data_IF_133758277098
#
_entry.id   IF_133758277098
#
_cell.length_a   1.000
_cell.length_b   1.000
_cell.length_c   1.000
_cell.angle_alpha   90.00
_cell.angle_beta   90.00
_cell.angle_gamma   90.00
#
_symmetry.space_group_name_H-M   'P 1'
#
loop_
_entity.id
_entity.type
_entity.pdbx_description
1 polymer ?
#
# COMPACT_ATOMS: atom_id res chain seq x y z
N UNK A 1 23.04 -9.68 32.78
CA UNK A 1 22.11 -9.38 31.76
C UNK A 1 22.58 -9.74 30.14
N UNK A 2 23.76 -9.81 29.77
CA UNK A 2 23.84 -9.71 28.40
C UNK A 2 24.24 -11.37 27.97
N UNK A 3 24.50 -12.71 28.96
CA UNK A 3 23.78 -13.86 29.04
C UNK A 3 22.44 -14.41 28.26
N UNK A 4 22.07 -14.11 28.96
CA UNK A 4 20.24 -14.54 28.42
C UNK A 4 19.92 -13.81 27.48
N UNK A 5 20.29 -12.48 26.69
CA UNK A 5 19.91 -12.19 25.01
C UNK A 5 20.19 -13.71 24.30
N UNK A 6 21.92 -13.85 24.71
CA UNK A 6 22.40 -14.74 24.09
C UNK A 6 21.95 -16.05 23.43
N UNK A 7 20.99 -16.79 24.75
CA UNK A 7 20.33 -17.98 24.85
C UNK A 7 19.04 -17.83 24.27
N UNK A 8 18.35 -16.70 24.11
CA UNK A 8 17.38 -16.05 23.59
C UNK A 8 17.10 -16.29 21.83
N UNK A 9 18.47 -15.89 21.63
CA UNK A 9 18.82 -15.53 19.63
C UNK A 9 19.24 -16.78 19.54
N UNK A 10 19.88 -17.78 20.42
CA UNK A 10 20.25 -19.22 20.02
C UNK A 10 19.20 -20.19 20.13
N UNK A 11 18.26 -20.32 20.92
CA UNK A 11 16.93 -21.16 21.37
C UNK A 11 16.08 -20.76 19.76
N UNK A 12 16.07 -19.76 18.98
CA UNK A 12 15.29 -19.53 17.78
C UNK A 12 16.05 -19.77 16.53
N UNK A 13 17.71 -19.97 16.74
CA UNK A 13 18.34 -20.88 15.15
C UNK A 13 18.52 -22.43 15.37
N UNK A 14 17.90 -22.84 16.55
CA UNK A 14 18.31 -24.78 16.54
C UNK A 14 16.78 -25.42 15.63
N UNK A 15 15.94 -24.34 15.62
CA UNK A 15 14.38 -25.29 15.01
C UNK A 15 14.83 -25.64 13.87
N UNK A 16 14.40 -24.91 12.87
CA UNK A 16 14.93 -25.36 11.11
C UNK A 16 14.80 -26.70 10.95
N UNK A 17 13.51 -26.55 10.54
CA UNK A 17 13.23 -27.77 9.23
C UNK A 17 13.11 -26.89 8.28
N UNK A 18 13.91 -27.04 7.43
CA UNK A 18 14.10 -26.96 5.93
C UNK A 18 12.76 -27.38 5.06
N UNK A 19 12.12 -26.43 4.67
CA UNK A 19 11.08 -26.48 3.98
C UNK A 19 11.91 -26.23 2.62
N UNK A 20 11.64 -27.30 1.27
CA UNK A 20 12.22 -26.86 0.30
C UNK A 20 11.88 -25.07 -0.68
N UNK A 21 12.83 -24.58 -0.55
CA UNK A 21 11.93 -23.42 -1.55
C UNK A 21 12.05 -23.44 -2.92
N UNK A 22 11.33 -22.53 -3.10
CA UNK A 22 11.28 -22.15 -4.94
C UNK A 22 12.28 -21.10 -5.03
N UNK A 23 12.67 -21.52 -6.19
CA UNK A 23 13.93 -19.88 -6.52
C UNK A 23 13.28 -18.94 -6.40
N UNK A 24 11.95 -18.48 -6.42
CA UNK A 24 11.80 -17.07 -6.28
C UNK A 24 11.94 -16.31 -5.15
N UNK A 25 11.14 -17.47 -3.99
CA UNK A 25 11.71 -17.06 -2.47
C UNK A 25 13.38 -17.24 -1.87
N UNK A 26 13.81 -17.68 -2.89
CA UNK A 26 15.80 -17.74 -2.85
C UNK A 26 15.74 -16.40 -3.10
N UNK A 27 15.14 -16.24 -4.52
CA UNK A 27 15.91 -14.78 -4.90
C UNK A 27 15.45 -13.95 -4.06
N UNK A 28 14.30 -13.85 -3.80
CA UNK A 28 13.81 -12.63 -2.53
C UNK A 28 14.19 -12.48 -1.61
N UNK A 29 14.77 -13.69 -0.98
CA UNK A 29 15.71 -13.30 0.60
C UNK A 29 16.65 -13.54 0.19
N UNK A 30 17.39 -13.34 -0.59
CA UNK A 30 18.62 -12.51 -1.32
C UNK A 30 18.42 -10.81 -1.25
N UNK A 31 17.79 -10.91 -2.23
CA UNK A 31 16.89 -9.47 -2.09
C UNK A 31 17.37 -8.43 -1.35
N UNK A 32 16.49 -9.37 -0.24
CA UNK A 32 15.80 -8.37 1.65
C UNK A 32 17.01 -8.79 2.45
N UNK A 33 17.68 -9.44 1.69
CA UNK A 33 19.53 -9.64 2.86
C UNK A 33 18.26 -10.11 4.03
N UNK A 34 17.85 -10.94 4.32
CA UNK A 34 17.41 -12.03 5.30
C UNK A 34 18.59 -13.26 4.62
N UNK A 35 18.86 -13.72 6.52
CA UNK A 35 19.82 -15.24 6.27
C UNK A 35 18.83 -16.30 5.46
N UNK A 36 19.66 -16.91 4.95
CA UNK A 36 19.05 -18.14 4.15
C UNK A 36 18.06 -19.21 4.69
N UNK A 37 18.46 -19.30 6.03
CA UNK A 37 17.53 -20.07 6.77
C UNK A 37 16.14 -19.58 7.11
N UNK A 38 15.68 -18.31 6.81
CA UNK A 38 14.67 -17.31 7.02
C UNK A 38 14.14 -17.26 5.65
N UNK A 39 14.56 -17.36 4.69
CA UNK A 39 14.26 -16.99 3.06
C UNK A 39 12.52 -17.66 3.22
N UNK A 40 11.90 -18.97 3.40
CA UNK A 40 10.66 -19.24 3.45
C UNK A 40 9.88 -18.48 5.24
N UNK A 41 9.31 -17.67 4.89
CA UNK A 41 8.44 -17.75 6.39
C UNK A 41 7.62 -19.00 7.07
N UNK A 42 7.92 -19.15 7.90
CA UNK A 42 7.17 -20.19 8.75
C UNK A 42 6.68 -19.47 10.11
N UNK A 43 5.73 -20.61 10.90
CA UNK A 43 5.45 -20.04 11.99
C UNK A 43 6.16 -19.73 13.20
N UNK A 44 7.36 -20.34 12.96
CA UNK A 44 8.32 -20.32 14.14
C UNK A 44 9.37 -18.67 13.62
N UNK A 45 9.23 -18.38 12.30
CA UNK A 45 9.99 -17.43 11.78
C UNK A 45 9.08 -16.10 11.59
N UNK A 46 7.84 -16.09 12.08
CA UNK A 46 6.81 -14.73 11.70
C UNK A 46 7.31 -13.61 12.47
N UNK A 47 7.94 -13.66 13.32
CA UNK A 47 8.27 -12.32 14.72
C UNK A 47 9.52 -11.94 13.67
N UNK A 48 10.45 -12.61 13.58
CA UNK A 48 11.55 -11.99 12.37
C UNK A 48 11.04 -11.39 10.94
N UNK A 49 10.44 -12.05 10.35
CA UNK A 49 10.07 -11.25 9.59
C UNK A 49 8.71 -9.78 9.46
N UNK A 50 8.14 -10.43 10.57
CA UNK A 50 7.00 -8.98 10.72
C UNK A 50 8.52 -7.91 11.07
N UNK A 51 9.14 -7.91 12.34
CA UNK A 51 10.46 -7.15 12.58
C UNK A 51 11.20 -6.59 11.23
N UNK A 52 11.92 -7.59 10.36
CA UNK A 52 12.18 -7.06 9.19
C UNK A 52 11.57 -5.98 8.19
N UNK A 53 10.30 -6.71 7.75
CA UNK A 53 9.36 -5.84 7.23
C UNK A 53 8.84 -4.48 8.07
N UNK A 54 9.12 -4.06 9.36
CA UNK A 54 8.68 -3.15 10.19
C UNK A 54 9.86 -2.30 10.07
N UNK A 55 10.63 -2.54 9.94
CA UNK A 55 12.00 -2.11 9.81
C UNK A 55 12.70 -1.33 8.49
N UNK A 56 11.78 -1.67 7.27
CA UNK A 56 11.94 -0.99 6.16
C UNK A 56 11.96 0.34 6.15
N UNK A 57 12.72 0.87 5.70
CA UNK A 57 12.75 2.73 5.94
C UNK A 57 13.45 3.45 7.15
N UNK A 58 13.73 2.64 8.17
CA UNK A 58 14.00 2.92 9.38
C UNK A 58 15.01 4.55 9.61
N UNK A 59 16.31 4.14 7.89
CA UNK A 59 16.90 4.60 8.17
C UNK A 59 16.78 5.94 7.15
N UNK A 60 15.81 5.91 6.85
CA UNK A 60 15.37 6.67 5.77
C UNK A 60 14.72 8.39 6.49
N UNK A 61 14.73 9.04 5.26
CA UNK A 61 13.86 10.83 6.05
C UNK A 61 12.34 10.46 6.32
N UNK A 62 11.62 10.94 6.80
CA UNK A 62 10.51 10.08 7.59
C UNK A 62 9.33 11.73 7.35
N UNK A 63 8.43 11.59 6.75
CA UNK A 63 6.96 12.51 6.76
C UNK A 63 6.02 12.13 7.50
N UNK A 64 5.84 12.74 8.73
CA UNK A 64 4.23 12.44 9.29
C UNK A 64 2.83 12.57 9.32
N UNK A 65 2.17 12.41 9.23
CA UNK A 65 0.96 13.16 9.91
C UNK A 65 0.49 13.87 11.11
N UNK A 66 0.36 14.63 11.70
CA UNK A 66 0.06 15.06 12.92
C UNK A 66 -1.19 14.24 12.98
N UNK A 67 -1.65 13.41 14.56
CA UNK A 67 -3.20 13.07 14.21
C UNK A 67 -4.14 13.93 14.32
N UNK A 68 -5.39 13.44 14.52
CA UNK A 68 -6.50 14.34 14.16
C UNK A 68 -6.63 15.32 15.54
N UNK A 69 -7.34 16.07 15.96
CA UNK A 69 -7.87 16.60 16.88
C UNK A 69 -9.00 15.97 16.96
N UNK A 70 -10.10 15.62 16.30
CA UNK A 70 -11.46 14.61 15.91
C UNK A 70 -11.19 13.80 15.22
N UNK A 71 -10.55 12.68 15.62
CA UNK A 71 -10.50 11.43 14.92
C UNK A 71 -11.82 10.95 14.33
N UNK A 72 -11.95 10.24 13.09
CA UNK A 72 -13.18 9.34 12.76
C UNK A 72 -13.20 8.66 13.50
N UNK A 73 -14.57 8.20 14.01
CA UNK A 73 -15.23 7.64 14.73
C UNK A 73 -15.03 6.48 14.93
N UNK A 74 -14.56 5.75 15.22
CA UNK A 74 -15.08 3.78 14.81
C UNK A 74 -16.34 3.18 15.49
N UNK A 75 -17.87 3.19 14.95
CA UNK A 75 -18.77 2.07 15.62
C UNK A 75 -18.35 0.66 15.25
N UNK A 76 -18.64 0.16 16.56
CA UNK A 76 -18.18 -1.33 16.14
C UNK A 76 -19.71 -2.14 16.57
N UNK A 77 -20.17 -3.04 15.91
CA UNK A 77 -21.47 -4.04 15.83
C UNK A 77 -20.80 -5.39 15.30
N UNK A 78 -20.06 -6.07 16.33
CA UNK A 78 -19.10 -6.82 16.25
C UNK A 78 -20.44 -8.66 16.05
N UNK A 79 -19.83 -8.98 15.20
CA UNK A 79 -20.83 -10.09 14.49
C UNK A 79 -20.30 -11.15 15.81
N UNK A 80 -21.59 -11.87 16.37
CA UNK A 80 -21.20 -13.03 16.98
C UNK A 80 -21.29 -14.45 16.38
N UNK A 81 -21.49 -14.60 15.53
CA UNK A 81 -21.25 -15.79 14.30
C UNK A 81 -19.93 -16.68 14.78
N UNK A 82 -20.03 -17.27 15.41
CA UNK A 82 -19.00 -18.43 15.60
C UNK A 82 -18.03 -19.06 14.54
N UNK A 83 -18.75 -19.27 13.60
CA UNK A 83 -18.29 -20.01 12.29
C UNK A 83 -17.01 -19.17 11.46
N UNK A 84 -17.64 -18.14 11.22
CA UNK A 84 -17.02 -16.73 10.73
C UNK A 84 -15.21 -16.25 11.70
N UNK A 85 -15.86 -16.27 13.02
CA UNK A 85 -14.47 -15.99 13.10
C UNK A 85 -13.90 -17.16 13.84
N UNK A 86 -14.15 -18.53 13.89
CA UNK A 86 -13.83 -19.61 14.06
C UNK A 86 -12.34 -20.00 13.18
N UNK A 87 -13.28 -19.40 11.62
CA UNK A 87 -12.64 -19.38 10.53
C UNK A 87 -11.27 -18.80 10.35
N UNK A 88 -11.45 -17.18 10.53
CA UNK A 88 -10.90 -16.57 10.95
C UNK A 88 -9.19 -16.53 12.21
N UNK A 89 -9.67 -16.80 13.07
CA UNK A 89 -8.87 -17.35 14.29
C UNK A 89 -7.87 -18.52 13.41
N UNK A 90 -8.79 -19.53 12.62
CA UNK A 90 -7.93 -20.68 12.37
C UNK A 90 -6.63 -20.34 11.33
N UNK A 91 -7.04 -19.52 10.28
CA UNK A 91 -5.96 -18.58 9.38
C UNK A 91 -5.13 -18.07 10.00
N UNK A 92 -5.14 -17.22 11.44
CA UNK A 92 -4.77 -16.28 12.18
C UNK A 92 -3.70 -16.99 12.74
N UNK A 93 -3.98 -18.45 13.65
CA UNK A 93 -2.49 -19.77 13.94
C UNK A 93 -2.36 -20.10 13.13
N UNK A 94 -2.49 -20.60 11.77
CA UNK A 94 -1.78 -21.24 10.99
C UNK A 94 -1.24 -20.85 9.55
N UNK A 95 -1.39 -19.37 9.82
CA UNK A 95 -0.95 -18.61 8.76
C UNK A 95 0.13 -17.19 9.15
N UNK A 96 0.63 -16.57 8.14
CA UNK A 96 0.95 -15.18 8.75
C UNK A 96 0.03 -14.06 8.67
N UNK A 97 -0.88 -14.29 8.88
CA UNK A 97 -2.15 -13.43 8.92
C UNK A 97 -2.00 -12.42 10.55
N UNK A 98 -1.83 -11.17 10.79
CA UNK A 98 -1.92 -10.68 11.68
C UNK A 98 -3.49 -10.08 11.89
N UNK A 99 -3.83 -9.29 11.35
CA UNK A 99 -4.97 -8.31 11.63
C UNK A 99 -6.05 -8.62 10.49
N UNK A 100 -7.55 -9.00 10.73
CA UNK A 100 -8.22 -8.71 9.82
C UNK A 100 -9.37 -8.06 10.74
N UNK A 101 -9.91 -7.08 9.30
CA UNK A 101 -11.18 -5.93 9.65
C UNK A 101 -12.39 -6.09 8.97
N UNK A 102 -13.52 -6.71 9.22
CA UNK A 102 -14.48 -5.82 8.18
C UNK A 102 -15.60 -4.71 8.80
N UNK A 103 -15.93 -4.11 7.92
CA UNK A 103 -16.44 -2.91 8.01
C UNK A 103 -17.52 -2.92 6.97
N UNK A 104 -19.30 -2.37 6.98
CA UNK A 104 -20.50 -2.57 6.54
C UNK A 104 -21.16 -1.95 6.96
N UNK A 105 -21.89 -1.06 6.34
CA UNK A 105 -22.64 0.24 6.67
C UNK A 105 -22.68 1.02 7.91
N UNK A 106 -21.77 0.96 7.85
CA UNK A 106 -21.38 2.40 9.04
C UNK A 106 -20.35 2.04 10.32
N UNK A 107 -20.24 0.07 10.26
CA UNK A 107 -19.75 -0.48 11.64
C UNK A 107 -18.66 -1.22 11.12
N UNK A 108 -17.73 -1.28 12.25
CA UNK A 108 -16.96 -2.53 12.11
C UNK A 108 -18.03 -3.74 12.66
N UNK A 109 -17.75 -4.51 11.83
CA UNK A 109 -18.53 -6.13 12.14
C UNK A 109 -17.68 -7.54 12.66
N UNK A 110 -16.51 -7.20 11.70
CA UNK A 110 -15.72 -8.01 12.39
C UNK A 110 -14.22 -7.30 12.82
N UNK A 111 -13.47 -8.06 13.99
CA UNK A 111 -12.47 -7.16 14.03
C UNK A 111 -11.56 -8.41 15.02
N UNK A 112 -10.68 -8.44 14.24
CA UNK A 112 -9.59 -9.70 14.85
C UNK A 112 -8.15 -9.54 14.30
N UNK A 113 -7.45 -9.78 15.63
CA UNK A 113 -5.87 -9.66 15.64
C UNK A 113 -5.07 -11.00 16.11
N UNK A 114 -3.94 -11.32 15.70
CA UNK A 114 -3.14 -12.39 15.65
C UNK A 114 -3.05 -12.48 17.65
N UNK A 115 -3.17 -13.32 17.88
CA UNK A 115 -3.09 -13.52 19.25
C UNK A 115 -1.64 -13.67 19.89
N UNK A 116 -1.86 -12.82 21.27
CA UNK A 116 -0.45 -13.01 21.50
C UNK A 116 0.36 -13.89 21.73
N UNK A 117 0.49 -15.07 21.81
CA UNK A 117 1.05 -16.50 22.01
C UNK A 117 2.42 -16.00 20.43
N UNK A 118 1.58 -15.65 19.22
CA UNK A 118 2.28 -15.85 18.02
C UNK A 118 3.24 -14.32 17.85
N UNK A 119 3.04 -13.48 18.51
CA UNK A 119 3.89 -11.91 18.09
C UNK A 119 3.97 -11.66 19.25
N UNK A 120 3.98 -12.05 20.45
CA UNK A 120 4.09 -11.24 21.58
C UNK A 120 3.62 -9.90 21.83
N UNK A 121 4.14 -8.99 22.52
CA UNK A 121 4.17 -7.76 22.15
C UNK A 121 4.22 -6.82 21.32
N UNK A 122 4.38 -7.42 19.94
CA UNK A 122 4.94 -6.36 18.99
C UNK A 122 4.15 -6.64 18.21
N UNK A 123 3.09 -6.68 18.41
CA UNK A 123 1.48 -6.43 17.98
C UNK A 123 0.77 -6.14 18.65
N UNK A 124 0.00 -4.75 18.57
CA UNK A 124 -1.30 -4.34 19.19
C UNK A 124 -2.11 -3.77 18.22
N UNK A 125 -3.33 -2.81 18.54
CA UNK A 125 -4.13 -1.92 17.64
C UNK A 125 -3.22 -0.50 17.44
N UNK A 126 -2.41 -0.40 17.88
CA UNK A 126 -1.74 0.96 17.60
C UNK A 126 -0.67 0.56 16.66
N UNK A 127 0.17 -0.41 16.78
CA UNK A 127 0.98 -0.70 15.77
C UNK A 127 0.99 -0.27 14.90
N UNK A 128 2.08 0.63 14.14
CA UNK A 128 2.79 0.85 12.90
C UNK A 128 2.71 -0.15 12.38
N UNK A 129 2.32 -0.69 11.21
CA UNK A 129 2.41 -1.81 10.15
C UNK A 129 2.71 -1.45 8.78
N UNK A 130 3.83 -1.89 8.50
CA UNK A 130 4.16 -1.37 7.18
C UNK A 130 3.30 -1.72 5.88
N UNK A 131 2.83 -0.50 4.87
CA UNK A 131 1.87 -0.56 3.47
C UNK A 131 1.93 -1.57 2.91
N UNK A 132 3.27 -1.62 2.28
CA UNK A 132 3.56 -2.23 1.27
C UNK A 132 3.53 -1.57 0.42
N UNK A 133 2.70 -2.21 -0.97
CA UNK A 133 2.46 -1.22 -2.18
C UNK A 133 1.06 -0.95 -1.97
N UNK A 134 0.26 -1.14 -0.82
CA UNK A 134 -1.21 -0.34 -0.65
C UNK A 134 -0.73 1.26 -0.54
N UNK A 135 0.39 1.97 -0.06
CA UNK A 135 0.78 3.13 -0.52
C UNK A 135 0.77 3.44 -1.23
N UNK A 136 0.77 2.85 -3.15
CA UNK A 136 0.69 3.27 -4.27
C UNK A 136 -0.67 4.13 -4.54
N UNK A 137 -2.02 3.23 -3.75
CA UNK A 137 -3.64 3.61 -3.55
C UNK A 137 -3.78 4.98 -3.08
N UNK A 138 -2.84 4.68 -2.05
CA UNK A 138 -3.16 5.94 -1.11
C UNK A 138 -2.34 7.32 -2.22
N UNK A 139 -1.42 7.21 -2.47
CA UNK A 139 -1.07 8.28 -3.37
C UNK A 139 -2.02 8.91 -4.48
N UNK A 140 -2.30 7.67 -5.10
CA UNK A 140 -3.85 8.02 -5.90
C UNK A 140 -4.89 9.26 -5.92
N UNK A 141 -5.02 8.21 -4.46
CA UNK A 141 -6.13 9.70 -3.21
C UNK A 141 -5.74 10.39 -2.81
N UNK A 142 -4.21 10.75 -3.06
CA UNK A 142 -3.73 12.42 -2.47
C UNK A 142 -3.62 12.69 -4.01
N UNK A 143 -3.36 12.40 -5.46
CA UNK A 143 -3.69 13.21 -6.97
C UNK A 143 -5.12 13.44 -6.67
N UNK A 144 -5.96 12.77 -6.33
CA UNK A 144 -7.77 13.27 -6.36
C UNK A 144 -7.68 14.60 -5.19
N UNK A 145 -7.32 15.01 -4.17
CA UNK A 145 -7.04 15.78 -3.53
C UNK A 145 -6.13 17.18 -3.44
N UNK A 146 -5.66 16.62 -4.47
CA UNK A 146 -4.17 17.69 -4.96
C UNK A 146 -5.20 18.63 -6.39
N UNK A 147 -5.95 17.92 -7.31
CA UNK A 147 -6.78 18.07 -8.19
C UNK A 147 -7.78 18.64 -7.36
N UNK A 148 -8.83 18.69 -6.21
CA UNK A 148 -9.56 19.38 -6.02
C UNK A 148 -9.33 20.35 -4.87
N UNK A 149 -8.16 20.46 -4.75
CA UNK A 149 -7.43 21.99 -4.28
C UNK A 149 -6.67 22.71 -4.89
N UNK A 150 -6.84 22.49 -6.67
CA UNK A 150 -6.33 23.49 -7.41
C UNK A 150 -4.77 23.58 -7.65
N UNK A 151 -4.29 22.68 -6.86
CA UNK A 151 -2.39 22.53 -7.14
C UNK A 151 -2.78 21.63 -8.37
N UNK A 152 -3.43 20.71 -8.84
CA UNK A 152 -3.43 20.29 -10.22
C UNK A 152 -4.70 20.28 -11.24
N UNK A 153 -4.25 20.99 -12.10
CA UNK A 153 -5.66 20.92 -12.98
C UNK A 153 -6.40 19.99 -13.17
N UNK A 154 -6.37 18.72 -13.59
CA UNK A 154 -7.18 17.89 -13.70
C UNK A 154 -6.07 16.24 -13.98
N UNK A 155 -7.01 15.66 -14.36
CA UNK A 155 -6.20 13.77 -14.61
C UNK A 155 -5.70 14.22 -15.99
N UNK A 156 -6.49 15.02 -17.38
CA UNK A 156 -5.69 15.29 -18.29
C UNK A 156 -4.09 16.16 -18.50
N UNK A 157 -3.86 16.54 -17.14
CA UNK A 157 -2.85 17.91 -17.18
C UNK A 157 -1.54 17.33 -17.74
N UNK A 158 -0.71 17.35 -18.06
CA UNK A 158 0.74 16.85 -18.50
C UNK A 158 1.58 16.63 -17.57
N UNK A 159 2.60 16.67 -17.15
CA UNK A 159 3.46 16.82 -15.95
C UNK A 159 4.38 17.73 -16.84
N UNK A 160 4.40 18.59 -18.08
CA UNK A 160 5.43 18.98 -18.84
C UNK A 160 5.49 20.74 -18.15
N UNK A 161 4.72 20.91 -16.87
CA UNK A 161 5.00 21.80 -16.03
C UNK A 161 6.24 21.70 -14.80
N UNK A 162 6.42 20.33 -14.67
CA UNK A 162 7.53 19.96 -13.88
C UNK A 162 9.36 20.00 -14.56
N UNK A 163 9.91 21.11 -14.53
CA UNK A 163 11.30 21.01 -14.86
C UNK A 163 12.07 19.80 -14.86
N UNK A 164 12.00 18.92 -14.37
CA UNK A 164 12.71 17.81 -14.42
C UNK A 164 12.58 16.45 -15.09
N UNK A 165 11.02 16.46 -15.45
CA UNK A 165 10.50 15.44 -16.62
C UNK A 165 10.62 16.02 -17.90
N UNK A 166 11.11 17.31 -18.44
CA UNK A 166 11.88 17.68 -19.50
C UNK A 166 12.71 16.73 -20.28
N UNK A 167 12.42 16.63 -21.78
CA UNK A 167 13.26 15.66 -22.27
C UNK A 167 13.11 14.04 -22.61
N UNK A 168 11.90 13.70 -21.08
CA UNK A 168 11.74 12.40 -21.04
C UNK A 168 10.31 12.45 -21.16
N UNK A 169 9.99 10.63 -21.20
CA UNK A 169 9.18 9.98 -21.64
C UNK A 169 7.30 11.07 -20.69
N UNK A 170 8.16 11.16 -20.08
CA UNK A 170 6.92 11.69 -18.29
C UNK A 170 6.55 12.99 -19.09
N UNK A 171 7.35 13.91 -19.65
CA UNK A 171 6.80 15.46 -20.08
C UNK A 171 5.37 15.09 -20.84
N UNK A 172 5.62 14.32 -21.57
CA UNK A 172 3.82 14.34 -22.36
C UNK A 172 2.80 12.84 -21.44
N UNK A 173 3.41 12.73 -20.77
CA UNK A 173 2.25 11.68 -19.73
C UNK A 173 1.40 12.49 -19.17
N UNK A 174 -0.11 12.01 -19.29
CA UNK A 174 -1.21 12.73 -18.32
C UNK A 174 -0.73 12.57 -16.46
N UNK A 175 -1.53 12.92 -16.20
CA UNK A 175 -1.59 12.61 -14.48
C UNK A 175 -2.85 11.26 -14.63
N UNK A 176 -3.61 11.13 -14.96
CA UNK A 176 -4.40 9.60 -15.77
C UNK A 176 -3.14 8.92 -15.81
N UNK A 177 -2.47 9.07 -17.17
CA UNK A 177 -1.47 7.94 -17.99
C UNK A 177 -0.53 7.56 -16.09
N UNK A 178 0.00 8.22 -15.75
CA UNK A 178 0.71 8.22 -14.38
C UNK A 178 0.01 7.35 -13.23
N UNK A 179 -1.04 7.93 -13.19
CA UNK A 179 -1.75 7.04 -11.59
C UNK A 179 -2.31 5.22 -12.20
N UNK A 180 -2.58 5.67 -13.52
CA UNK A 180 -3.10 4.46 -14.37
C UNK A 180 -1.86 3.19 -14.65
N UNK A 181 -0.52 3.41 -13.91
CA UNK A 181 0.51 3.09 -14.94
C UNK A 181 0.90 2.65 -15.96
N UNK A 182 0.43 3.44 -16.95
CA UNK A 182 0.15 3.10 -18.37
C UNK A 182 1.03 4.92 -19.15
N UNK A 183 2.42 5.28 -18.60
CA UNK A 183 2.86 6.36 -19.22
C UNK A 183 3.69 6.08 -20.22
N UNK A 184 3.32 4.49 -21.11
CA UNK A 184 4.48 3.88 -21.85
C UNK A 184 5.83 3.65 -21.77
N UNK A 185 6.32 3.75 -20.11
CA UNK A 185 7.47 3.00 -19.64
C UNK A 185 7.56 1.34 -20.14
N UNK A 186 8.14 1.10 -20.83
CA UNK A 186 8.30 -0.34 -20.88
C UNK A 186 9.80 -0.62 -20.41
N UNK A 187 10.63 0.05 -19.94
CA UNK A 187 12.03 -0.85 -20.21
C UNK A 187 12.59 -0.41 -18.52
N UNK A 188 12.66 0.69 -17.99
CA UNK A 188 12.92 1.09 -16.74
C UNK A 188 12.39 0.85 -15.20
N UNK A 189 11.18 0.06 -15.09
CA UNK A 189 10.32 0.45 -13.84
C UNK A 189 10.87 -1.09 -12.86
N UNK A 190 11.69 -1.89 -13.88
CA UNK A 190 12.17 -3.23 -13.40
C UNK A 190 13.69 -2.79 -12.38
N UNK A 191 14.21 -1.76 -12.66
CA UNK A 191 15.42 -1.38 -12.23
C UNK A 191 15.83 -1.38 -10.86
N UNK A 192 16.26 -2.74 -10.22
CA UNK A 192 16.30 -3.25 -8.80
C UNK A 192 16.87 -2.17 -7.85
N UNK A 193 17.84 -1.11 -8.38
CA UNK A 193 17.50 -0.28 -7.41
C UNK A 193 16.30 1.09 -7.30
N UNK A 194 15.98 1.33 -8.18
CA UNK A 194 14.21 2.27 -8.29
C UNK A 194 13.41 1.33 -7.36
N UNK A 195 13.30 -0.17 -7.46
CA UNK A 195 12.13 -0.56 -7.01
C UNK A 195 12.14 -1.12 -5.80
N UNK A 196 13.51 -1.43 -5.25
CA UNK A 196 14.13 -2.13 -3.98
C UNK A 196 13.68 -1.48 -3.05
N UNK A 197 13.44 0.11 -3.00
CA UNK A 197 13.52 1.47 -1.98
C UNK A 197 14.88 0.98 -1.28
N UNK A 198 15.81 0.28 -1.46
CA UNK A 198 17.20 0.13 -1.06
C UNK A 198 17.88 1.40 -1.78
N UNK A 199 18.44 1.94 -0.82
CA UNK A 199 19.72 3.06 -0.83
C UNK A 199 19.38 3.82 -2.29
N UNK A 200 18.04 4.52 -2.05
CA UNK A 200 17.63 5.22 -2.92
C UNK A 200 18.94 6.66 -2.47
N UNK A 201 19.56 6.42 -1.35
CA UNK A 201 20.98 7.34 -0.94
C UNK A 201 20.97 8.94 -0.76
N UNK A 202 21.84 9.52 -1.51
CA UNK A 202 21.56 11.29 -1.73
C UNK A 202 20.66 11.08 -2.98
N UNK A 203 20.32 10.31 -3.84
CA UNK A 203 19.52 10.13 -5.19
C UNK A 203 18.53 11.55 -4.70
N UNK A 204 17.65 11.96 -5.61
CA UNK A 204 17.17 13.15 -5.95
C UNK A 204 15.84 12.25 -6.67
N UNK A 205 14.85 13.13 -6.78
CA UNK A 205 13.83 11.93 -7.93
C UNK A 205 14.32 12.97 -9.35
N UNK A 206 14.75 14.26 -9.10
CA UNK A 206 15.13 14.54 -10.32
C UNK A 206 16.64 13.94 -11.17
N UNK A 207 17.44 13.24 -9.96
CA UNK A 207 18.66 12.69 -10.49
C UNK A 207 18.18 11.25 -11.36
N UNK A 208 17.05 10.41 -10.61
CA UNK A 208 16.48 9.19 -10.84
C UNK A 208 15.77 9.52 -12.26
N UNK A 209 15.06 10.61 -12.40
CA UNK A 209 14.10 10.87 -14.20
C UNK A 209 15.38 10.87 -14.90
N UNK A 210 16.18 12.13 -14.33
CA UNK A 210 17.45 12.42 -15.49
C UNK A 210 18.20 11.30 -16.12
N UNK A 211 18.74 10.46 -15.13
CA UNK A 211 19.56 9.20 -15.07
C UNK A 211 18.98 7.99 -16.54
N UNK A 212 17.44 7.66 -15.78
CA UNK A 212 17.06 6.70 -16.37
C UNK A 212 15.94 6.86 -17.34
N UNK A 213 15.44 8.22 -17.62
CA UNK A 213 14.82 8.34 -18.70
C UNK A 213 14.70 9.61 -19.51
N UNK A 214 16.21 10.01 -19.18
CA UNK A 214 16.67 10.74 -20.27
C UNK A 214 16.67 10.65 -21.89
N UNK A 215 15.96 11.38 -22.76
CA UNK A 215 15.88 10.83 -24.02
C UNK A 215 15.00 10.19 -24.28
N UNK A 216 14.45 9.66 -22.97
CA UNK A 216 13.16 8.35 -23.62
C UNK A 216 11.83 9.26 -24.61
N UNK A 217 11.74 8.19 -25.13
CA UNK A 217 10.01 8.29 -25.60
C UNK A 217 9.36 7.37 -25.43
N UNK A 218 8.24 8.18 -25.00
CA UNK A 218 6.53 7.36 -24.93
C UNK A 218 6.47 5.79 -25.63
N UNK A 219 6.40 4.81 -25.52
CA UNK A 219 5.96 3.87 -26.27
C UNK A 219 4.43 3.65 -26.13
N UNK A 220 4.22 2.15 -26.63
CA UNK A 220 2.35 2.18 -26.39
C UNK A 220 1.96 2.20 -24.92
N UNK A 221 0.90 3.30 -24.63
CA UNK A 221 0.17 2.78 -23.27
C UNK A 221 -0.37 1.97 -23.27
N UNK A 222 0.27 0.89 -22.02
CA UNK A 222 -0.04 0.21 -21.44
C UNK A 222 0.09 0.03 -20.25
N UNK A 223 -0.65 -0.47 -19.28
CA UNK A 223 -0.63 -0.72 -17.79
C UNK A 223 1.12 -1.72 -17.71
N UNK A 224 1.78 -0.93 -16.93
CA UNK A 224 3.03 -1.59 -16.65
C UNK A 224 3.36 -1.12 -15.52
N UNK A 225 3.35 -1.85 -14.57
CA UNK A 225 3.41 -1.68 -12.85
C UNK A 225 5.01 -1.84 -12.10
N UNK A 226 4.98 -0.39 -11.51
CA UNK A 226 6.09 0.00 -11.19
C UNK A 226 6.07 0.72 -9.27
N UNK A 227 6.98 0.92 -8.79
CA UNK A 227 7.20 1.61 -8.02
C UNK A 227 7.76 2.92 -8.36
N UNK A 228 8.04 3.40 -9.50
CA UNK A 228 8.83 4.60 -9.79
C UNK A 228 7.67 5.63 -10.19
N UNK A 229 6.41 5.33 -10.93
CA UNK A 229 4.78 6.13 -10.68
C UNK A 229 4.27 6.53 -9.62
N UNK A 230 4.28 5.77 -8.78
CA UNK A 230 4.11 6.47 -7.41
C UNK A 230 4.63 7.72 -6.90
N UNK A 231 5.88 7.15 -7.24
CA UNK A 231 7.28 8.17 -6.46
C UNK A 231 6.43 9.56 -6.69
N UNK A 232 7.07 9.57 -8.19
CA UNK A 232 6.60 10.04 -9.49
C UNK A 232 5.40 11.14 -8.77
N UNK A 233 4.19 10.73 -8.91
CA UNK A 233 3.17 11.49 -8.46
C UNK A 233 3.06 12.28 -7.28
N UNK A 234 3.62 11.60 -6.14
CA UNK A 234 3.83 12.18 -4.77
C UNK A 234 4.76 13.24 -4.74
N UNK A 235 5.93 13.16 -5.71
CA UNK A 235 6.97 14.41 -5.62
C UNK A 235 6.39 15.10 -6.70
N UNK A 236 5.70 15.34 -7.54
CA UNK A 236 4.70 15.85 -8.49
C UNK A 236 3.92 16.58 -7.64
N UNK A 237 3.10 16.17 -6.84
CA UNK A 237 2.01 16.94 -5.67
C UNK A 237 3.39 17.61 -4.67
N UNK A 238 4.30 17.14 -4.45
CA UNK A 238 5.51 18.20 -3.68
C UNK A 238 5.76 19.54 -4.49
N UNK A 239 6.21 19.42 -5.85
CA UNK A 239 6.40 20.13 -6.99
C UNK A 239 5.13 21.54 -6.63
N UNK A 240 4.09 20.95 -7.25
CA UNK A 240 3.06 21.31 -7.20
C UNK A 240 2.55 22.41 -5.96
N UNK A 241 3.07 22.19 -4.95
CA UNK A 241 2.23 22.83 -3.55
C UNK A 241 4.07 23.06 -2.92
N UNK A 242 4.64 23.89 -4.00
CA UNK A 242 5.76 24.38 -3.58
C UNK A 242 6.44 23.73 -2.33
N UNK A 243 6.59 22.51 -2.67
CA UNK A 243 7.85 21.70 -1.22
C UNK A 243 6.95 22.37 -0.38
N UNK A 244 5.51 22.28 0.10
CA UNK A 244 4.61 21.69 1.39
C UNK A 244 4.30 20.50 1.25
N UNK A 245 4.81 19.53 1.03
CA UNK A 245 4.01 18.11 0.96
C UNK A 245 3.75 17.53 2.28
N UNK A 246 4.43 18.11 3.80
CA UNK A 246 3.99 17.54 4.97
C UNK A 246 2.76 18.30 5.20
N UNK A 247 2.79 19.87 4.47
CA UNK A 247 1.23 20.53 5.04
C UNK A 247 -0.06 19.84 4.20
N UNK A 248 0.62 19.59 3.00
CA UNK A 248 -1.04 18.96 2.21
C UNK A 248 -1.38 17.59 2.67
N UNK A 249 -0.15 16.94 3.02
CA UNK A 249 -0.71 15.28 3.44
C UNK A 249 -1.37 15.61 5.11
N UNK A 250 -1.22 16.57 5.74
CA UNK A 250 -1.83 16.82 6.83
C UNK A 250 -3.57 17.54 6.78
N UNK A 251 -3.41 18.30 5.55
CA UNK A 251 -4.76 19.03 5.55
C UNK A 251 -5.51 17.81 4.60
N UNK A 252 -4.92 16.38 4.06
CA UNK A 252 -5.48 15.40 3.72
C UNK A 252 -5.90 14.23 4.88
N UNK A 253 -4.73 13.97 5.07
CA UNK A 253 -4.99 12.77 6.44
C UNK A 253 -5.65 12.74 7.85
N UNK A 254 -4.82 14.30 8.56
CA UNK A 254 -5.71 14.57 9.89
C UNK A 254 -6.73 15.26 9.65
N UNK A 255 -7.11 16.29 8.70
CA UNK A 255 -8.20 17.04 8.52
C UNK A 255 -9.27 16.39 7.98
N UNK A 256 -8.89 15.61 6.71
CA UNK A 256 -10.29 15.12 5.99
C UNK A 256 -10.06 13.62 7.00
N UNK A 257 -9.63 12.92 6.66
CA UNK A 257 -9.48 11.56 6.97
C UNK A 257 -9.51 11.63 8.46
N UNK A 258 -9.35 12.24 9.09
CA UNK A 258 -9.83 12.09 10.31
C UNK A 258 -8.69 10.98 11.26
N UNK A 259 -7.53 10.91 11.23
CA UNK A 259 -6.52 10.07 11.20
C UNK A 259 -6.32 10.23 12.66
N UNK A 260 -6.38 8.92 13.61
CA UNK A 260 -6.43 8.85 15.23
C UNK A 260 -5.02 9.15 15.69
N UNK A 261 -3.84 8.47 14.83
CA UNK A 261 -2.27 7.90 15.29
C UNK A 261 -1.75 8.72 14.34
N UNK A 262 -0.44 8.66 14.70
CA UNK A 262 0.65 9.34 13.21
C UNK A 262 0.33 8.15 11.75
N UNK A 263 0.62 8.76 10.76
CA UNK A 263 0.60 7.88 9.54
C UNK A 263 2.37 8.74 8.94
N UNK A 264 3.34 7.71 8.90
CA UNK A 264 4.73 8.12 8.54
C UNK A 264 4.73 7.48 6.86
N UNK A 265 5.27 8.10 5.86
CA UNK A 265 5.70 7.62 4.75
C UNK A 265 7.11 8.19 4.83
N UNK A 266 8.08 7.42 3.99
CA UNK A 266 9.11 7.15 3.65
C UNK A 266 9.61 8.41 2.72
N UNK A 267 10.79 8.85 2.58
CA UNK A 267 11.63 9.53 2.10
C UNK A 267 12.91 9.67 1.99
N UNK A 268 13.72 10.67 0.93
CA UNK A 268 14.80 10.72 0.95
C UNK A 268 15.57 11.96 1.28
N UNK A 269 16.59 12.58 1.42
CA UNK A 269 17.05 14.00 1.23
C UNK A 269 15.86 14.82 1.97
N UNK A 270 15.95 16.51 1.94
CA UNK A 270 14.72 17.44 1.58
C UNK A 270 13.88 17.33 0.94
N UNK A 271 12.72 17.79 1.77
CA UNK A 271 11.40 17.73 0.70
C UNK A 271 11.63 18.11 -0.86
N UNK A 272 11.96 19.48 -0.71
CA UNK A 272 12.17 20.16 -1.93
C UNK A 272 13.19 19.19 -2.99
N UNK A 273 14.43 17.95 -2.44
CA UNK A 273 15.27 17.82 -3.01
C UNK A 273 15.32 16.00 -3.23
N UNK A 274 14.73 15.38 -2.17
CA UNK A 274 14.55 14.45 -2.16
C UNK A 274 13.55 13.70 -2.89
N UNK A 275 13.27 12.25 -2.28
CA UNK A 275 12.27 11.06 -3.04
C UNK A 275 11.27 11.26 -1.74
N UNK A 276 10.14 11.14 -2.02
CA UNK A 276 8.59 11.03 -1.22
C UNK A 276 8.46 9.58 -2.03
N UNK A 277 8.33 8.51 -0.89
CA UNK A 277 7.86 7.07 -1.46
C UNK A 277 6.54 6.93 -1.01
N UNK A 278 5.78 5.99 -1.62
CA UNK A 278 4.60 5.78 -1.85
C UNK A 278 3.91 4.58 -0.53
N UNK A 279 4.99 4.10 0.15
CA UNK A 279 4.73 3.41 1.23
C UNK A 279 4.73 4.39 2.66
N UNK A 280 3.48 3.61 3.20
CA UNK A 280 3.38 4.16 4.73
C UNK A 280 3.65 3.14 5.47
N UNK A 281 3.40 3.57 6.95
CA UNK A 281 3.28 2.87 8.04
C UNK A 281 2.25 3.59 8.93
N UNK A 282 1.04 2.82 9.34
CA UNK A 282 -0.29 3.25 10.15
C UNK A 282 -0.45 2.18 11.23
N UNK A 283 -1.82 2.50 12.19
CA UNK A 283 -2.19 1.78 12.50
C UNK A 283 -3.13 0.67 11.68
N UNK A 284 -3.82 -0.41 12.56
CA UNK A 284 -4.92 -1.08 11.27
C UNK A 284 -5.84 -0.17 11.48
N UNK A 285 -6.14 0.35 12.31
CA UNK A 285 -7.56 1.16 12.37
C UNK A 285 -7.54 2.76 11.51
N UNK A 286 -6.23 3.01 11.50
CA UNK A 286 -6.19 4.23 10.90
C UNK A 286 -6.04 3.94 9.29
N UNK A 287 -5.33 2.89 9.43
CA UNK A 287 -5.33 1.99 7.58
C UNK A 287 -7.19 1.89 6.93
N UNK A 288 -7.76 1.26 8.00
CA UNK A 288 -9.31 1.77 7.94
C UNK A 288 -9.85 2.80 7.97
N UNK A 289 -9.37 3.79 8.29
CA UNK A 289 -9.92 4.86 8.19
C UNK A 289 -10.03 5.83 6.96
N UNK A 290 -8.91 5.42 6.30
CA UNK A 290 -8.72 5.61 5.30
C UNK A 290 -9.26 4.64 3.78
N UNK A 291 -9.87 3.81 4.38
CA UNK A 291 -10.82 2.84 3.32
C UNK A 291 -11.80 3.66 3.35
N UNK A 292 -12.67 3.79 4.90
CA UNK A 292 -13.90 4.92 5.05
C UNK A 292 -13.84 5.92 4.54
N UNK A 293 -12.51 6.84 4.57
CA UNK A 293 -12.99 7.98 3.95
C UNK A 293 -12.81 7.90 2.19
N UNK A 294 -12.33 7.09 1.81
CA UNK A 294 -12.47 7.05 0.01
C UNK A 294 -13.99 6.38 0.08
N UNK A 295 -14.69 5.71 0.78
CA UNK A 295 -16.03 5.23 0.73
C UNK A 295 -16.90 6.38 0.70
N UNK A 296 -16.98 7.10 1.92
CA UNK A 296 -17.55 8.12 1.69
C UNK A 296 -17.40 9.10 0.74
N UNK A 297 -16.26 9.17 0.51
CA UNK A 297 -15.98 10.62 -0.68
C UNK A 297 -16.13 9.73 -2.01
N UNK A 298 -16.31 8.64 -2.06
CA UNK A 298 -17.18 8.26 -3.53
C UNK A 298 -18.84 8.18 -3.48
N UNK A 299 -19.41 8.14 -2.10
CA UNK A 299 -20.64 7.91 -1.90
C UNK A 299 -21.39 9.67 -1.75
N UNK A 300 -20.46 10.75 -2.18
CA UNK A 300 -20.61 12.05 -1.94
C UNK A 300 -20.67 12.45 -3.68
N UNK A 301 -21.32 13.89 -3.98
CA UNK A 301 -21.22 14.55 -4.73
C UNK A 301 -20.17 15.51 -4.47
N UNK A 302 -18.84 15.49 -4.36
CA UNK A 302 -18.10 16.35 -4.08
C UNK A 302 -16.53 15.88 -5.41
N UNK A 303 -15.53 17.23 -5.92
CA UNK A 303 -14.91 17.04 -6.32
C UNK A 303 -14.08 15.66 -5.97
N UNK A 304 -13.48 15.18 -4.64
CA UNK A 304 -13.25 13.81 -4.59
C UNK A 304 -14.11 12.69 -5.39
N UNK A 305 -14.81 12.78 -4.84
CA UNK A 305 -15.92 11.65 -5.02
C UNK A 305 -16.26 11.61 -6.70
N UNK A 306 -15.84 12.68 -7.34
CA UNK A 306 -16.35 12.53 -9.05
C UNK A 306 -15.10 12.30 -9.61
N UNK A 307 -13.96 12.84 -8.80
CA UNK A 307 -12.51 12.17 -8.98
C UNK A 307 -12.63 10.47 -9.17
N UNK A 308 -12.98 9.74 -7.86
CA UNK A 308 -12.41 8.67 -7.86
C UNK A 308 -13.70 7.82 -8.91
N UNK A 309 -15.10 8.16 -9.46
CA UNK A 309 -15.19 7.66 -10.49
C UNK A 309 -14.79 7.81 -11.79
N UNK A 310 -14.52 9.13 -12.08
CA UNK A 310 -13.45 9.07 -13.02
C UNK A 310 -12.70 8.33 -13.22
N UNK A 311 -11.95 8.62 -11.99
CA UNK A 311 -11.21 7.15 -12.26
C UNK A 311 -11.44 5.49 -12.24
N UNK A 312 -11.78 5.58 -11.82
CA UNK A 312 -12.20 4.49 -11.99
C UNK A 312 -13.26 4.47 -13.44
N UNK A 313 -13.57 4.85 -14.14
CA UNK A 313 -14.20 5.19 -15.42
C UNK A 313 -13.06 4.89 -16.53
N UNK A 314 -12.06 5.35 -15.91
CA UNK A 314 -11.05 5.54 -16.97
C UNK A 314 -9.62 4.23 -16.67
N UNK A 315 -9.94 3.35 -16.16
CA UNK A 315 -9.12 1.95 -15.67
C UNK A 315 -8.42 1.31 -16.60
N UNK A 316 -7.60 0.80 -16.80
CA UNK A 316 -6.93 0.26 -18.00
C UNK A 316 -6.83 -1.32 -17.58
N UNK A 317 -6.89 -2.17 -18.61
CA UNK A 317 -7.02 -3.64 -18.53
C UNK A 317 -4.96 -4.07 -18.00
N UNK A 318 -4.95 -4.77 -17.24
CA UNK A 318 -3.60 -5.39 -16.86
C UNK A 318 -3.43 -5.84 -17.98
N UNK A 319 -3.90 -6.67 -18.97
CA UNK A 319 -3.30 -7.76 -19.77
C UNK A 319 -2.87 -9.01 -19.35
N UNK A 320 -2.41 -9.66 -20.36
CA UNK A 320 -1.26 -10.64 -19.98
C UNK A 320 -0.37 -10.21 -19.00
N UNK A 321 -0.34 -9.38 -18.81
CA UNK A 321 0.82 -8.55 -17.60
C UNK A 321 0.21 -9.00 -16.30
N UNK A 322 -0.92 -9.49 -15.96
CA UNK A 322 -1.42 -9.70 -15.15
C UNK A 322 -0.30 -10.82 -13.43
N UNK A 323 0.47 -9.32 -13.31
CA UNK A 323 1.51 -9.75 -12.39
C UNK A 323 1.22 -9.53 -11.07
N UNK A 324 1.29 -11.26 -10.71
CA UNK A 324 1.41 -11.79 -9.45
C UNK A 324 0.10 -12.32 -9.12
N UNK A 325 -1.18 -12.11 -8.85
CA UNK A 325 -2.43 -12.59 -7.63
C UNK A 325 -3.62 -12.73 -8.36
N UNK A 326 -3.83 -12.45 -9.67
CA UNK A 326 -5.04 -12.74 -10.55
C UNK A 326 -6.26 -12.48 -9.56
N UNK A 327 -6.00 -11.18 -9.14
CA UNK A 327 -7.23 -10.80 -8.28
C UNK A 327 -7.68 -9.50 -9.19
N UNK A 328 -6.96 -9.01 -9.22
CA UNK A 328 -7.91 -8.17 -10.62
C UNK A 328 -7.63 -8.05 -12.31
N UNK A 329 -8.41 -7.27 -12.63
CA UNK A 329 -7.71 -7.24 -14.15
C UNK A 329 -7.71 -6.13 -14.71
N UNK A 330 -8.16 -4.88 -13.51
CA UNK A 330 -7.66 -4.05 -13.85
C UNK A 330 -6.95 -3.20 -13.50
N UNK A 331 -6.74 -1.63 -13.58
CA UNK A 331 -5.56 -1.10 -12.71
C UNK A 331 -5.96 0.79 -12.71
N UNK A 332 -6.67 1.36 -11.78
CA UNK A 332 -6.90 2.74 -12.07
C UNK A 332 -6.40 3.39 -10.94
N UNK A 333 -6.16 4.34 -11.08
CA UNK A 333 -5.70 5.32 -10.09
C UNK A 333 -4.79 4.80 -8.76
N UNK A 334 -3.90 3.96 -9.27
CA UNK A 334 -2.73 2.83 -8.50
C UNK A 334 -3.71 2.36 -7.97
N UNK A 335 -4.80 1.80 -7.41
CA UNK A 335 -5.97 0.94 -7.20
C UNK A 335 -6.16 -0.51 -8.21
N UNK A 336 -6.19 -0.93 -7.62
CA UNK A 336 -6.40 -3.21 -8.23
C UNK A 336 -8.17 -2.93 -8.53
N UNK A 337 -8.65 -2.97 -9.72
CA UNK A 337 -10.04 -2.91 -9.74
C UNK A 337 -10.57 -4.36 -10.67
N UNK A 338 -11.72 -3.96 -10.97
CA UNK A 338 -12.70 -5.28 -12.07
C UNK A 338 -11.66 -6.88 -11.58
N UNK A 339 -12.15 -7.00 -10.22
CA UNK A 339 -11.98 -8.67 -9.57
C UNK A 339 -12.69 -9.96 -10.00
N UNK A 340 -12.53 -10.89 -10.79
CA UNK A 340 -12.82 -12.07 -11.09
C UNK A 340 -14.63 -12.68 -10.45
N UNK A 341 -15.45 -12.42 -10.62
CA UNK A 341 -16.56 -12.62 -10.15
C UNK A 341 -16.93 -11.94 -9.22
N UNK A 342 -16.79 -10.91 -9.14
CA UNK A 342 -17.50 -9.83 -8.52
C UNK A 342 -17.87 -9.02 -9.08
N UNK A 343 -19.01 -8.42 -9.20
CA UNK A 343 -20.05 -7.78 -10.44
C UNK A 343 -19.83 -6.23 -10.05
N UNK A 344 -19.67 -6.02 -8.29
CA UNK A 344 -20.19 -4.64 -7.77
C UNK A 344 -18.46 -3.80 -8.02
N UNK A 345 -18.84 -3.01 -7.64
CA UNK A 345 -17.89 -1.72 -7.84
C UNK A 345 -17.06 -2.10 -6.70
N UNK A 346 -15.23 -2.84 -7.07
CA UNK A 346 -14.57 -2.73 -6.04
C UNK A 346 -13.21 -1.92 -6.44
N UNK A 347 -13.12 -1.45 -5.28
CA UNK A 347 -11.28 -1.27 -5.55
C UNK A 347 -10.36 -1.71 -4.31
N UNK A 348 -9.40 -2.31 -5.10
CA UNK A 348 -8.19 -2.46 -3.81
C UNK A 348 -7.14 -1.31 -3.62
N UNK A 349 -6.60 -1.74 -2.43
CA UNK A 349 -5.28 -1.31 -1.88
C UNK A 349 -4.60 -2.66 -1.48
N UNK A 350 -3.68 -3.10 -2.53
CA UNK A 350 -2.78 -4.43 -2.45
C UNK A 350 -1.38 -4.01 -2.28
N UNK A 351 -0.80 -4.71 -1.35
CA UNK A 351 0.58 -5.25 -0.86
C UNK A 351 1.04 -6.42 -1.02
N UNK A 352 2.26 -6.45 -0.98
CA UNK A 352 2.92 -7.79 -0.47
C UNK A 352 2.75 -8.14 0.43
N UNK A 353 2.53 -9.38 0.48
CA UNK A 353 2.46 -10.12 1.83
C UNK A 353 1.46 -10.70 2.58
N UNK A 354 0.30 -10.21 1.84
CA UNK A 354 -1.48 -10.50 1.84
C UNK A 354 -1.64 -9.33 2.72
N UNK A 355 -1.36 -7.99 2.36
CA UNK A 355 -1.92 -6.54 3.05
C UNK A 355 -2.76 -6.42 1.90
N UNK A 356 -4.00 -6.25 1.92
CA UNK A 356 -5.06 -5.69 1.30
C UNK A 356 -6.10 -4.99 2.24
N UNK A 357 -6.32 -4.15 1.29
CA UNK A 357 -7.48 -2.99 1.99
C UNK A 357 -8.66 -3.19 0.76
N UNK A 358 -9.74 -3.84 0.82
CA UNK A 358 -11.00 -3.79 -0.59
C UNK A 358 -12.20 -3.06 -0.20
N UNK A 359 -12.89 -1.94 -0.96
CA UNK A 359 -13.57 -1.39 -0.72
C UNK A 359 -14.78 -1.69 -2.10
N UNK A 360 -15.78 -2.62 -1.42
CA UNK A 360 -16.83 -2.42 -2.17
C UNK A 360 -18.13 -1.08 -1.85
N UNK A 361 -17.99 -0.22 -3.29
CA UNK A 361 -19.08 0.86 -3.10
C UNK A 361 -20.17 0.45 -3.38
N UNK A 362 -21.29 -0.44 -4.04
CA UNK A 362 -22.31 -0.90 -4.07
C UNK A 362 -22.99 -1.04 -2.69
N UNK A 363 -22.22 -1.93 -1.47
CA UNK A 363 -22.35 -2.47 -0.57
C UNK A 363 -22.03 -1.46 0.71
N UNK A 364 -21.32 -0.49 0.25
CA UNK A 364 -20.94 -0.15 1.45
C UNK A 364 -20.12 -1.17 2.80
N UNK A 365 -19.07 -1.65 1.78
CA UNK A 365 -18.22 -3.07 2.39
C UNK A 365 -16.65 -2.21 2.49
N UNK A 366 -16.06 -2.66 3.51
CA UNK A 366 -14.81 -2.68 3.35
C UNK A 366 -14.02 -3.87 4.35
N UNK A 367 -12.78 -4.80 3.33
CA UNK A 367 -12.23 -5.68 3.85
C UNK A 367 -10.92 -5.36 4.17
N UNK A 368 -10.39 -5.33 5.51
CA UNK A 368 -9.01 -5.44 5.53
C UNK A 368 -8.21 -6.61 6.09
N UNK A 369 -6.94 -6.64 5.25
CA UNK A 369 -6.16 -7.97 5.95
C UNK A 369 -4.91 -7.65 5.87
N UNK A 370 -4.14 -8.02 7.00
CA UNK A 370 -2.58 -7.88 6.95
C UNK A 370 -1.79 -8.84 7.26
N UNK A 371 -0.93 -9.41 6.71
CA UNK A 371 -0.50 -10.36 6.94
C UNK A 371 1.17 -10.25 6.72
N UNK A 372 1.89 -11.10 7.34
CA UNK A 372 3.20 -10.90 6.80
C UNK A 372 4.00 -11.64 5.61
N UNK A 373 3.19 -12.48 5.51
CA UNK A 373 4.00 -13.80 4.57
C UNK A 373 3.01 -13.68 2.80
N UNK A 374 3.13 -14.22 1.83
CA UNK A 374 2.78 -13.91 0.25
C UNK A 374 2.30 -15.11 0.09
N UNK A 375 2.84 -16.40 0.79
CA UNK A 375 3.00 -17.48 0.28
C UNK A 375 1.44 -17.95 0.75
N UNK A 376 0.88 -17.28 1.93
CA UNK A 376 -0.70 -17.35 2.16
C UNK A 376 -1.56 -16.99 1.32
N UNK A 377 -2.65 -17.57 0.95
CA UNK A 377 -4.20 -17.20 0.20
C UNK A 377 -5.05 -16.98 1.28
N UNK A 378 -5.03 -15.56 0.91
CA UNK A 378 -6.22 -14.99 2.02
C UNK A 378 -7.68 -14.55 0.93
N UNK A 379 -7.37 -14.98 -0.50
CA UNK A 379 -8.61 -14.60 -0.96
C UNK A 379 -9.86 -15.27 -0.64
N UNK A 380 -9.75 -16.35 0.08
CA UNK A 380 -11.35 -17.31 0.57
C UNK A 380 -11.91 -16.73 1.54
N UNK A 381 -11.03 -15.36 2.45
CA UNK A 381 -11.11 -14.11 3.73
C UNK A 381 -11.80 -12.98 2.50
N UNK A 382 -10.72 -12.67 1.63
CA UNK A 382 -10.95 -11.42 1.28
C UNK A 382 -12.40 -11.48 0.16
N UNK A 383 -12.12 -11.63 -1.14
CA UNK A 383 -12.98 -11.96 -2.19
C UNK A 383 -14.32 -12.42 -1.88
N UNK A 384 -15.02 -13.27 -0.86
CA UNK A 384 -16.07 -13.47 -1.05
C UNK A 384 -16.77 -12.88 0.18
N UNK A 385 -15.54 -12.07 1.28
CA UNK A 385 -16.05 -11.51 2.11
C UNK A 385 -16.69 -9.93 1.64
N UNK A 386 -16.18 -9.35 0.44
CA UNK A 386 -16.06 -8.20 0.36
C UNK A 386 -17.30 -8.15 -1.22
N UNK A 387 -17.42 -9.48 -1.58
CA UNK A 387 -18.34 -9.72 -2.25
C UNK A 387 -19.98 -9.88 -1.36
N UNK A 388 -20.06 -11.04 -0.82
CA UNK A 388 -21.38 -11.16 0.13
C UNK A 388 -21.30 -10.82 1.16
N UNK A 389 -20.41 -10.14 2.08
CA UNK A 389 -20.52 -10.41 3.28
C UNK A 389 -20.34 -11.31 4.25
N UNK A 390 -20.06 -12.62 3.80
CA UNK A 390 -19.64 -13.78 4.49
C UNK A 390 -18.59 -14.28 3.60
N UNK A 391 -18.35 -15.80 4.55
CA UNK A 391 -17.38 -16.37 3.65
C UNK A 391 -18.08 -17.92 3.00
#
# INVERSE_FOLDING_TARGET
MKKILGILILGLLLSGNAYAESEKVKTWGKNSQIPEEYYNPNLKTLRYHFLKYNKRGESQKKFYTKPSSQPSSLKFNLQKEPKIIKKISKKMQSTGLISYLMYENGEIVIDQLSPPERFGDLIDNDTMIYSMSMGKSLGGYLIGHAICKGYINSLSSTLADWPIVKGTLLETATVQDLINASTGDQKYIWNNQLDSGRDIGDLTIASITKKELANTKPGKKRFNYSQFSPNVALNYISFKTGHKFSSFINSVLKDHVGLAGKLRMNGTGVESKGVIQSNFKASRYDTLRIGIAILNDWNSDTCIGNYLKDVYANRVSKGVYNVGDGYSQSYAGFFHTNYPGISDTVMGMDGYGGVALLINFDDNRIVYTHAVHRNYNYNSLVLKAIDKGKF
#
